data_IF_650132059361
#
_entry.id   IF_650132059361
#
_cell.length_a   1.000
_cell.length_b   1.000
_cell.length_c   1.000
_cell.angle_alpha   90.00
_cell.angle_beta   90.00
_cell.angle_gamma   90.00
#
_symmetry.space_group_name_H-M   'P 1'
#
loop_
_entity.id
_entity.type
_entity.pdbx_description
1 polymer ?
#
# COMPACT_ATOMS: atom_id res chain seq x y z
N UNK A 1 -10.71 13.13 12.47
CA UNK A 1 -9.88 11.75 12.42
C UNK A 1 -9.96 11.79 10.96
N UNK A 2 -8.49 11.62 10.94
CA UNK A 2 -7.86 11.91 9.17
C UNK A 2 -7.59 9.57 9.00
N UNK A 3 -8.51 9.35 7.99
CA UNK A 3 -8.55 7.82 7.77
C UNK A 3 -8.10 7.75 6.76
N UNK A 4 -7.10 7.36 6.37
CA UNK A 4 -5.94 6.60 5.50
C UNK A 4 -6.50 6.31 4.03
N UNK A 5 -6.27 6.33 3.05
CA UNK A 5 -6.66 6.45 1.62
C UNK A 5 -5.81 5.23 1.24
N UNK A 6 -5.78 4.17 0.67
CA UNK A 6 -5.24 3.18 0.09
C UNK A 6 -4.70 4.18 -1.48
N UNK A 7 -3.30 4.21 -1.37
CA UNK A 7 -2.57 5.05 -2.63
C UNK A 7 -3.01 3.55 -3.87
N UNK A 8 -3.22 2.86 -4.03
CA UNK A 8 -3.48 2.15 -5.12
C UNK A 8 -4.99 1.80 -5.89
N UNK A 9 -6.31 1.73 -4.45
CA UNK A 9 -7.37 2.30 -5.08
C UNK A 9 -8.42 3.19 -5.02
N UNK A 10 -7.79 4.08 -3.81
CA UNK A 10 -8.40 5.42 -3.80
C UNK A 10 -9.54 5.02 -2.15
N UNK A 11 -10.13 3.85 -1.92
CA UNK A 11 -10.89 3.70 -1.00
C UNK A 11 -10.26 4.15 0.45
N UNK A 12 -11.14 4.13 1.10
CA UNK A 12 -10.56 4.23 2.94
C UNK A 12 -10.42 3.33 3.43
N UNK A 13 -9.22 2.97 3.90
CA UNK A 13 -8.56 2.21 5.37
C UNK A 13 -9.56 1.93 6.12
N UNK A 14 -10.31 1.12 5.75
CA UNK A 14 -11.16 0.35 6.94
C UNK A 14 -10.33 -0.94 7.81
N UNK A 15 -9.58 -1.61 6.92
CA UNK A 15 -8.65 -2.35 7.92
C UNK A 15 -7.07 -2.24 6.81
N UNK A 16 -6.11 -2.58 7.43
CA UNK A 16 -4.42 -2.12 6.82
C UNK A 16 -4.09 -3.51 6.35
N UNK A 17 -3.79 -3.27 5.27
CA UNK A 17 -3.18 -4.51 4.51
C UNK A 17 -1.31 -4.32 4.71
N UNK A 18 -1.00 -3.28 3.74
CA UNK A 18 0.39 -3.31 4.55
C UNK A 18 0.77 -1.88 4.42
N UNK A 19 1.71 -1.27 4.67
CA UNK A 19 2.73 -0.11 4.11
C UNK A 19 3.49 -0.50 3.41
N UNK A 20 3.72 0.08 1.99
CA UNK A 20 4.93 0.13 0.83
C UNK A 20 6.11 0.85 0.98
N UNK A 21 7.24 0.66 0.68
CA UNK A 21 8.41 1.64 0.57
C UNK A 21 8.71 2.01 -0.83
N UNK A 22 8.79 2.60 -1.66
CA UNK A 22 9.44 2.51 -2.30
C UNK A 22 11.05 2.44 -2.45
N UNK A 23 12.05 1.41 -3.54
CA UNK A 23 13.00 1.76 -3.41
C UNK A 23 13.57 3.54 -3.36
N UNK A 24 15.14 3.66 -2.33
CA UNK A 24 15.29 5.03 -2.35
C UNK A 24 15.55 5.73 -3.38
N UNK A 25 15.20 6.71 -3.30
CA UNK A 25 16.23 7.70 -4.55
C UNK A 25 16.57 8.50 -3.10
N UNK A 26 17.79 8.55 -3.49
CA UNK A 26 18.69 9.51 -2.53
C UNK A 26 18.57 8.86 -1.27
N UNK A 27 18.30 9.87 -0.28
CA UNK A 27 17.65 9.60 0.81
C UNK A 27 16.05 9.77 1.08
N UNK A 28 14.85 9.56 -0.09
CA UNK A 28 13.79 10.00 -0.17
C UNK A 28 13.51 8.47 -0.47
N UNK A 29 12.23 8.16 0.61
CA UNK A 29 11.00 7.11 -0.15
C UNK A 29 10.15 7.31 -0.26
N UNK A 30 9.03 6.94 -1.16
CA UNK A 30 7.82 7.28 -0.73
C UNK A 30 7.49 6.00 -0.22
N UNK A 31 6.02 6.39 0.52
CA UNK A 31 4.99 5.62 1.73
C UNK A 31 4.31 6.03 0.67
N UNK A 32 3.45 4.17 1.10
CA UNK A 32 2.35 3.99 0.66
C UNK A 32 1.35 2.97 0.97
N UNK A 33 0.31 3.58 1.59
CA UNK A 33 -0.92 2.80 2.43
C UNK A 33 -1.45 1.93 1.65
N UNK A 34 -1.69 0.53 1.59
CA UNK A 34 -2.09 -0.49 1.30
C UNK A 34 -3.51 -0.82 1.72
N UNK A 35 -4.48 -0.94 1.65
CA UNK A 35 -5.13 -1.96 1.80
C UNK A 35 -5.34 -3.35 1.58
N UNK A 36 -6.19 -4.40 2.35
CA UNK A 36 -5.65 -5.84 2.23
C UNK A 36 -6.00 -6.91 1.16
N UNK A 37 -7.00 -5.72 0.54
CA UNK A 37 -7.65 -6.18 -0.89
C UNK A 37 -6.64 -5.74 -1.91
N UNK A 38 -5.81 -4.62 -1.98
CA UNK A 38 -4.98 -4.34 -2.92
C UNK A 38 -3.51 -5.39 -2.14
N UNK A 39 -3.19 -5.40 -1.19
CA UNK A 39 -2.22 -5.83 -0.97
C UNK A 39 -2.12 -7.57 -1.28
N UNK A 40 -3.51 -8.04 -1.17
CA UNK A 40 -3.70 -9.62 -1.35
C UNK A 40 -3.49 -10.00 -2.91
N UNK A 41 -4.32 -9.07 -3.97
CA UNK A 41 -3.99 -9.27 -5.56
C UNK A 41 -2.30 -8.99 -5.71
N UNK A 42 -1.40 -8.12 -4.60
CA UNK A 42 0.01 -8.39 -4.88
C UNK A 42 0.82 -9.17 -5.00
N UNK A 43 0.59 -10.03 -3.57
CA UNK A 43 1.11 -11.08 -3.17
C UNK A 43 1.08 -12.54 -3.79
N UNK A 44 -0.31 -12.74 -4.73
CA UNK A 44 -0.63 -13.50 -5.39
C UNK A 44 0.30 -13.31 -7.00
N UNK A 45 0.56 -12.29 -7.49
CA UNK A 45 1.41 -11.95 -8.64
C UNK A 45 3.18 -12.28 -8.42
N UNK A 46 3.13 -12.28 -7.17
CA UNK A 46 4.65 -11.91 -6.19
C UNK A 46 5.02 -13.77 -6.30
N UNK A 47 3.91 -14.69 -6.39
CA UNK A 47 4.21 -16.08 -5.72
C UNK A 47 3.83 -16.98 -7.00
N UNK A 48 4.35 -16.03 -8.08
CA UNK A 48 4.00 -16.91 -9.47
C UNK A 48 5.58 -16.98 -10.30
#
# INVERSE_FOLDING_TARGET
MIKPICDFCGKELIEFGAILFSPPKEMNVKKYHVCVDCYNEMIKKVKE
#
